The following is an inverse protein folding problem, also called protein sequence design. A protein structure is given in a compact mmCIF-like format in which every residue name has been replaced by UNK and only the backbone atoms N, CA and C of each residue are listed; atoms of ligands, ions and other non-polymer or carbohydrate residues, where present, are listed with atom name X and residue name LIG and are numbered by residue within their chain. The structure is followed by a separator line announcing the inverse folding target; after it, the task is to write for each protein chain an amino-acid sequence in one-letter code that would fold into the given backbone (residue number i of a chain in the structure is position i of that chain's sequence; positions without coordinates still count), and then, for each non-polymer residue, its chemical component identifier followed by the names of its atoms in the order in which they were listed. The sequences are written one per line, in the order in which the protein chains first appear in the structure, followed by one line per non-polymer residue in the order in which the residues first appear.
data_IF_932835070099
#
_entry.id   IF_932835070099
#
_cell.length_a   1.000
_cell.length_b   1.000
_cell.length_c   1.000
_cell.angle_alpha   90.00
_cell.angle_beta   90.00
_cell.angle_gamma   90.00
#
_symmetry.space_group_name_H-M   'P 1'
#
loop_
_entity.id
_entity.type
_entity.pdbx_description
1 polymer ?
#
# COMPACT_ATOMS: atom_id res chain seq x y z
N UNK A 1 -4.79 -13.33 -10.97
CA UNK A 1 -5.03 -12.64 -12.23
C UNK A 1 -5.72 -11.68 -12.07
N UNK A 2 -5.08 -10.07 -12.60
CA UNK A 2 -5.14 -9.00 -12.65
C UNK A 2 -6.24 -8.76 -13.84
N UNK A 3 -7.18 -9.42 -14.27
CA UNK A 3 -7.41 -8.96 -16.08
C UNK A 3 -7.75 -7.57 -15.89
N UNK A 4 -8.00 -7.25 -16.89
CA UNK A 4 -8.13 -5.51 -17.76
C UNK A 4 -7.28 -4.35 -16.73
N UNK A 5 -6.64 -4.70 -15.83
CA UNK A 5 -5.95 -3.75 -15.35
C UNK A 5 -4.61 -3.27 -15.97
N UNK A 6 -4.63 -2.20 -16.61
CA UNK A 6 -3.49 -1.80 -17.22
C UNK A 6 -2.16 -1.84 -16.51
N UNK A 7 -0.86 -1.77 -17.53
CA UNK A 7 0.55 -1.99 -16.47
C UNK A 7 0.76 -0.39 -16.08
N UNK A 8 0.03 0.23 -16.19
CA UNK A 8 0.59 1.86 -15.63
C UNK A 8 -0.16 1.85 -14.45
N UNK A 9 -1.19 1.64 -14.39
CA UNK A 9 -2.07 1.09 -13.12
C UNK A 9 -1.15 0.84 -12.03
N UNK A 10 -0.46 -0.11 -11.93
CA UNK A 10 0.62 -0.72 -11.01
C UNK A 10 1.72 0.57 -10.53
N UNK A 11 2.26 1.44 -11.84
CA UNK A 11 3.24 2.24 -11.92
C UNK A 11 2.66 3.42 -10.52
N UNK A 12 1.32 3.93 -11.21
CA UNK A 12 0.56 5.00 -10.19
C UNK A 12 -0.21 4.99 -8.95
N UNK A 13 0.20 3.49 -8.22
CA UNK A 13 0.41 2.51 -7.35
C UNK A 13 -1.63 2.74 -6.85
N UNK A 14 -1.98 2.79 -8.20
CA UNK A 14 -3.75 2.97 -7.96
C UNK A 14 -4.65 2.04 -8.40
N UNK A 15 -3.77 0.95 -8.26
CA UNK A 15 -4.01 -0.33 -8.45
C UNK A 15 -5.81 -0.96 -7.89
N UNK A 16 -5.34 -0.91 -6.52
CA UNK A 16 -6.30 -0.66 -5.92
C UNK A 16 -7.39 -0.35 -5.57
N UNK A 17 -7.26 0.97 -5.91
CA UNK A 17 -7.91 1.95 -6.48
C UNK A 17 -9.08 1.62 -7.33
N UNK A 18 -8.60 1.43 -8.51
CA UNK A 18 -9.03 0.89 -9.68
C UNK A 18 -10.05 -0.69 -9.48
N UNK A 19 -9.67 -1.18 -8.83
CA UNK A 19 -10.10 -2.71 -8.06
C UNK A 19 -11.33 -2.10 -7.57
N UNK A 20 -11.86 -1.46 -6.39
CA UNK A 20 -12.54 -0.92 -5.78
C UNK A 20 -13.31 0.10 -6.29
N UNK A 21 -13.02 0.53 -7.27
CA UNK A 21 -13.98 1.44 -8.13
C UNK A 21 -14.81 0.52 -8.61
N UNK A 22 -14.19 -0.58 -9.46
CA UNK A 22 -14.59 -1.04 -10.32
C UNK A 22 -16.13 -2.33 -9.67
N UNK A 23 -15.55 -2.61 -8.14
CA UNK A 23 -16.02 -3.48 -7.18
C UNK A 23 -17.56 -2.81 -7.31
N UNK A 24 -17.57 -1.76 -6.77
CA UNK A 24 -18.99 -0.34 -6.35
C UNK A 24 -19.44 -0.25 -7.49
N UNK A 25 -19.02 0.31 -8.78
CA UNK A 25 -19.82 0.15 -10.14
C UNK A 25 -20.68 -0.68 -10.24
N UNK A 26 -19.91 -2.03 -10.38
CA UNK A 26 -20.75 -3.78 -10.28
C UNK A 26 -21.89 -3.54 -9.14
N UNK A 27 -21.51 -3.05 -7.60
CA UNK A 27 -22.73 -3.01 -6.96
C UNK A 27 -23.78 -2.61 -7.05
N UNK A 28 -23.30 -0.76 -7.65
CA UNK A 28 -24.59 0.05 -7.76
C UNK A 28 -25.52 -0.49 -9.51
N UNK A 29 -24.66 -0.90 -9.98
CA UNK A 29 -25.27 -1.25 -11.62
C UNK A 29 -26.45 -2.44 -11.62
N UNK A 30 -25.87 -3.74 -10.40
CA UNK A 30 -26.58 -4.67 -10.40
C UNK A 30 -28.08 -4.40 -9.72
N UNK A 31 -29.26 -4.87 -10.60
CA UNK A 31 -30.06 -4.19 -9.99
C UNK A 31 -30.59 -5.15 -9.05
N UNK A 32 -29.69 -6.48 -8.23
CA UNK A 32 -30.37 -7.55 -7.55
C UNK A 32 -28.96 -7.65 -6.31
N UNK A 33 -29.13 -8.91 -5.57
CA UNK A 33 -28.09 -9.30 -4.69
C UNK A 33 -26.76 -9.49 -5.02
N UNK A 34 -26.21 -8.21 -4.67
CA UNK A 34 -24.52 -8.58 -4.75
C UNK A 34 -24.09 -9.21 -4.05
N UNK A 35 -23.14 -11.02 -4.58
CA UNK A 35 -22.46 -11.47 -4.32
C UNK A 35 -20.83 -11.45 -4.39
N UNK A 36 -20.22 -11.77 -3.23
CA UNK A 36 -18.54 -11.17 -3.42
C UNK A 36 -17.98 -12.65 -3.20
N UNK A 37 -17.57 -13.03 -3.99
CA UNK A 37 -16.74 -14.13 -3.34
C UNK A 37 -15.02 -14.09 -3.26
N UNK A 38 -14.50 -14.53 -2.70
CA UNK A 38 -13.04 -14.41 -2.08
C UNK A 38 -12.40 -16.08 -2.37
N UNK A 39 -11.58 -15.51 -3.76
CA UNK A 39 -11.22 -16.84 -4.08
C UNK A 39 -9.48 -16.79 -3.38
N UNK A 40 -9.15 -17.02 -2.26
CA UNK A 40 -7.73 -17.12 -1.94
C UNK A 40 -7.00 -18.42 -2.68
N UNK A 41 -5.93 -17.64 -3.06
CA UNK A 41 -4.64 -18.64 -3.17
C UNK A 41 -4.02 -18.60 -1.94
N UNK A 42 -3.41 -20.00 -1.23
CA UNK A 42 -2.43 -19.83 0.00
C UNK A 42 -1.78 -18.44 0.49
N UNK A 43 -1.39 -17.66 -0.29
CA UNK A 43 -0.56 -16.26 -0.61
C UNK A 43 -1.03 -15.59 -1.73
N UNK A 44 -1.77 -14.57 -1.32
CA UNK A 44 -2.20 -13.37 -2.74
C UNK A 44 -1.42 -12.62 -2.35
N UNK A 45 -1.24 -12.04 -3.47
CA UNK A 45 -0.14 -10.99 -3.85
C UNK A 45 -0.49 -9.31 -2.35
N UNK A 46 0.20 -9.24 -1.45
CA UNK A 46 0.23 -7.96 -0.80
C UNK A 46 1.25 -7.31 -1.46
N UNK A 47 0.21 -6.09 -1.69
CA UNK A 47 0.41 -4.55 -2.30
C UNK A 47 1.37 -3.81 -1.06
N UNK A 48 2.27 -3.10 -1.41
CA UNK A 48 2.30 -1.79 -0.81
C UNK A 48 1.61 -0.83 -0.97
N UNK A 49 1.02 0.07 0.37
CA UNK A 49 -0.01 0.52 0.53
C UNK A 49 0.06 2.06 -0.21
N UNK A 50 -0.46 2.58 -1.00
CA UNK A 50 -0.35 3.54 -1.50
C UNK A 50 -0.49 5.17 -0.96
N UNK A 51 -1.25 4.83 -0.05
CA UNK A 51 -1.38 5.38 1.50
C UNK A 51 -1.33 5.39 2.43
N UNK A 52 -0.57 6.06 3.73
CA UNK A 52 -0.59 5.63 5.31
C UNK A 52 -1.08 6.46 6.08
N UNK A 53 -1.97 6.79 7.19
CA UNK A 53 -1.81 7.80 7.32
C UNK A 53 -1.00 8.35 8.52
N UNK A 54 -1.10 9.33 9.40
CA UNK A 54 0.05 10.26 9.43
C UNK A 54 0.38 9.24 10.82
N UNK A 55 -0.79 9.14 11.70
CA UNK A 55 -0.64 8.44 12.74
C UNK A 55 0.25 7.15 12.58
N UNK A 56 -0.02 6.06 11.75
CA UNK A 56 0.09 5.06 11.71
C UNK A 56 1.76 5.16 10.58
N UNK A 57 1.73 5.94 10.42
CA UNK A 57 3.30 6.15 9.62
C UNK A 57 4.48 6.86 10.74
N UNK A 58 3.96 7.58 11.75
CA UNK A 58 4.75 7.90 12.62
C UNK A 58 5.01 6.45 13.90
N UNK A 59 3.95 5.94 13.86
CA UNK A 59 4.28 4.56 14.50
C UNK A 59 5.47 3.98 14.21
N UNK A 60 5.29 3.33 12.94
CA UNK A 60 6.21 2.53 12.19
C UNK A 60 7.53 3.37 12.07
N UNK A 61 7.73 4.27 12.09
CA UNK A 61 8.71 4.96 12.04
C UNK A 61 9.71 5.06 12.90
N UNK A 62 8.42 5.41 14.36
CA UNK A 62 9.25 5.04 15.96
C UNK A 62 9.85 3.24 15.81
N UNK A 63 9.43 2.46 15.68
CA UNK A 63 9.36 1.07 15.84
C UNK A 63 10.55 0.39 14.56
N UNK A 64 10.95 1.93 13.63
CA UNK A 64 12.28 1.42 12.96
C UNK A 64 13.68 2.47 13.82
N UNK A 65 13.37 2.91 15.12
CA UNK A 65 14.20 4.00 15.22
C UNK A 65 15.48 2.66 15.51
N UNK A 66 15.57 1.77 15.73
CA UNK A 66 16.75 1.07 15.91
C UNK A 66 17.69 0.76 14.54
N UNK A 67 17.07 0.86 13.49
CA UNK A 67 17.33 1.03 11.93
C UNK A 67 17.73 1.61 10.79
N UNK A 68 18.14 2.74 11.26
CA UNK A 68 18.26 4.08 10.29
C UNK A 68 17.81 3.96 9.06
N UNK A 69 19.36 3.24 8.42
CA UNK A 69 19.08 3.12 7.23
C UNK A 69 17.50 2.13 6.67
N UNK A 70 16.97 1.61 7.13
CA UNK A 70 15.00 1.72 6.72
C UNK A 70 14.47 2.55 7.26
N UNK A 71 14.96 2.59 7.93
CA UNK A 71 14.04 4.24 8.50
C UNK A 71 14.17 5.17 7.21
N UNK A 72 15.26 5.75 7.31
CA UNK A 72 15.66 6.71 5.61
C UNK A 72 15.29 6.37 4.52
N UNK A 73 15.11 5.01 4.30
CA UNK A 73 14.35 4.40 3.36
C UNK A 73 12.74 4.14 3.17
N UNK A 74 12.04 4.30 4.11
CA UNK A 74 10.80 5.08 4.33
C UNK A 74 10.55 5.81 4.41
N UNK A 75 11.20 6.70 4.90
CA UNK A 75 10.78 8.52 4.73
C UNK A 75 11.30 9.12 3.07
N UNK A 76 12.28 8.03 2.59
CA UNK A 76 12.37 8.47 0.90
C UNK A 76 11.88 8.29 0.34
N UNK A 77 10.80 6.79 0.48
CA UNK A 77 9.82 6.56 -0.18
C UNK A 77 8.45 7.27 0.19
N UNK A 78 8.00 8.02 1.25
CA UNK A 78 6.50 8.29 1.67
C UNK A 78 7.29 10.01 1.70
N UNK A 79 6.04 10.48 0.42
CA UNK A 79 5.95 11.98 1.14
C UNK A 79 4.59 12.16 1.93
N UNK A 80 4.85 13.28 2.42
CA UNK A 80 3.76 13.93 3.59
C UNK A 80 2.96 14.80 2.57
N UNK A 81 1.47 14.58 2.50
CA UNK A 81 0.16 15.59 1.79
C UNK A 81 0.04 16.12 3.14
N UNK A 82 0.13 17.37 3.31
CA UNK A 82 -0.66 18.21 4.00
C UNK A 82 -1.78 18.92 3.77
N UNK A 83 -1.75 18.50 2.48
CA UNK A 83 -3.35 19.33 2.43
C UNK A 83 -4.55 18.68 2.63
N UNK A 84 -4.45 17.19 2.99
CA UNK A 84 -5.65 16.49 3.06
C UNK A 84 -5.89 16.56 4.59
N UNK A 85 -6.85 16.51 5.08
CA UNK A 85 -7.60 16.49 6.25
C UNK A 85 -7.25 16.07 7.49
N UNK A 86 -6.97 14.79 7.23
CA UNK A 86 -6.60 13.87 8.74
C UNK A 86 -4.63 13.51 8.32
N UNK A 87 -4.13 14.77 7.47
CA UNK A 87 -2.46 14.73 6.85
C UNK A 87 -2.22 13.19 6.62
N UNK A 88 -1.80 12.93 5.36
CA UNK A 88 -1.58 11.52 4.82
C UNK A 88 0.17 11.40 4.22
N UNK A 89 0.72 10.02 3.99
CA UNK A 89 2.06 10.06 3.52
C UNK A 89 1.37 9.14 2.12
N UNK A 90 2.04 9.79 1.58
CA UNK A 90 1.66 9.15 -0.37
C UNK A 90 3.07 8.65 -0.49
N UNK A 91 3.03 7.74 -1.10
CA UNK A 91 3.68 6.62 -1.72
C UNK A 91 4.35 7.47 -3.44
N UNK A 92 5.75 7.85 -3.36
CA UNK A 92 6.13 8.77 -4.33
C UNK A 92 5.84 8.11 -5.45
N UNK A 93 5.56 8.37 -6.56
CA UNK A 93 5.23 7.76 -8.39
C UNK A 93 6.69 7.51 -8.80
N UNK A 94 7.00 6.38 -9.32
CA UNK A 94 7.92 6.05 -9.38
C UNK A 94 8.01 5.33 -11.67
N UNK A 95 8.97 6.68 -12.37
CA UNK A 95 8.82 6.18 -13.87
C UNK A 95 9.37 4.85 -14.27
N UNK A 96 10.12 3.79 -13.75
CA UNK A 96 11.11 3.15 -14.15
C UNK A 96 10.37 1.78 -12.86
N UNK A 97 9.53 1.02 -13.97
CA UNK A 97 9.03 -0.28 -13.92
C UNK A 97 10.41 -1.64 -13.23
N UNK A 98 11.21 -1.85 -13.79
CA UNK A 98 12.29 -2.81 -13.47
C UNK A 98 13.20 -1.95 -12.27
N UNK A 99 13.01 -0.67 -11.64
CA UNK A 99 13.64 -0.73 -10.04
C UNK A 99 12.36 -0.51 -9.64
N UNK A 100 11.24 -0.28 -9.45
CA UNK A 100 9.91 -0.59 -8.57
C UNK A 100 10.12 -1.99 -7.85
N UNK A 101 10.21 -2.92 -8.92
CA UNK A 101 9.82 -4.98 -8.57
C UNK A 101 10.98 -5.11 -7.85
N UNK A 102 12.07 -4.33 -7.57
CA UNK A 102 13.65 -4.45 -6.34
C UNK A 102 12.45 -3.52 -5.03
N UNK A 103 12.27 -2.35 -5.32
CA UNK A 103 12.43 -1.62 -4.26
C UNK A 103 10.82 -1.91 -3.69
N UNK A 104 10.16 -2.05 -4.55
CA UNK A 104 8.77 -2.86 -3.77
C UNK A 104 9.04 -4.28 -2.68
N UNK A 105 9.55 -5.12 -3.08
CA UNK A 105 9.92 -6.44 -2.45
C UNK A 105 10.61 -5.66 -0.93
N UNK A 106 11.93 -4.56 -1.05
CA UNK A 106 12.70 -3.80 -0.35
C UNK A 106 11.71 -3.60 1.03
N UNK A 107 10.37 -2.75 -0.01
CA UNK A 107 9.87 -2.02 1.09
C UNK A 107 8.69 -2.73 1.77
N UNK A 108 8.27 -3.60 1.58
CA UNK A 108 7.19 -4.84 1.73
C UNK A 108 7.97 -5.71 3.08
N UNK A 109 9.23 -5.71 2.97
CA UNK A 109 10.22 -6.74 3.63
C UNK A 109 10.35 -5.54 5.08
N UNK A 110 10.36 -4.09 4.69
CA UNK A 110 10.69 -2.88 5.77
C UNK A 110 9.26 -3.13 6.79
N UNK A 111 8.16 -2.69 6.28
CA UNK A 111 6.58 -2.11 6.60
C UNK A 111 6.63 -3.74 7.06
N UNK A 112 6.46 -4.74 6.60
CA UNK A 112 6.13 -6.18 7.75
C UNK A 112 7.06 -6.44 8.46
N UNK A 113 8.77 -5.75 8.36
CA UNK A 113 9.45 -5.95 9.50
C UNK A 113 8.59 -4.56 11.24
N UNK A 114 8.48 -3.44 10.54
CA UNK A 114 8.00 -2.42 11.27
C UNK A 114 6.65 -3.03 11.80
N UNK A 115 6.12 -3.20 11.42
CA UNK A 115 4.58 -3.77 11.55
C UNK A 115 4.66 -5.17 12.70
N UNK A 116 5.71 -5.72 12.82
CA UNK A 116 6.23 -6.72 13.58
C UNK A 116 6.20 -6.37 14.90
N UNK A 117 7.15 -5.58 14.72
CA UNK A 117 8.26 -4.79 16.10
C UNK A 117 7.08 -4.13 16.82
N UNK A 118 5.55 -3.17 15.69
CA UNK A 118 4.89 -2.73 16.89
C UNK A 118 3.70 -3.38 17.39
N UNK A 119 3.76 -4.38 16.53
CA UNK A 119 2.40 -5.72 17.02
C UNK A 119 2.98 -6.58 18.84
N UNK A 120 4.56 -6.65 18.71
CA UNK A 120 5.62 -6.90 19.90
C UNK A 120 5.32 -5.87 21.06
N UNK A 121 5.39 -4.81 20.50
CA UNK A 121 5.26 -3.50 21.68
C UNK A 121 3.88 -3.36 22.01
N UNK A 122 2.89 -4.12 22.08
CA UNK A 122 1.53 -3.59 21.87
C UNK A 122 0.84 -2.35 21.87
N UNK A 123 1.48 -1.85 20.54
CA UNK A 123 1.26 -0.50 20.00
C UNK A 123 0.10 -0.61 19.04
#
# INVERSE_FOLDING_TARGET
MRWGIPSTASNSHSTVDMCLQELDSCCRLSMATNCIVLLSHRYGSRLVPACISFRIFQLLEDCLSTNIEEKNFLIEMYQLDENYLEHKYFLRPIDDNQQWTLLENKLQLILQKAANICYKQGK
#
